data_IF_020828717226
#
_entry.id   IF_020828717226
#
_cell.length_a   1.000
_cell.length_b   1.000
_cell.length_c   1.000
_cell.angle_alpha   90.00
_cell.angle_beta   90.00
_cell.angle_gamma   90.00
#
_symmetry.space_group_name_H-M   'P 1'
#
loop_
_entity.id
_entity.type
_entity.pdbx_description
1 polymer ?
#
# COMPACT_ATOMS: atom_id res chain seq x y z
N UNK A 1 -3.95 -8.73 14.80
CA UNK A 1 -4.21 -7.59 13.22
C UNK A 1 -5.56 -7.01 13.48
N UNK A 2 -6.36 -5.87 13.31
CA UNK A 2 -7.76 -5.03 13.31
C UNK A 2 -8.26 -5.16 11.68
N UNK A 3 -8.88 -5.39 11.36
CA UNK A 3 -9.79 -5.25 9.97
C UNK A 3 -11.44 -4.02 9.72
N UNK A 4 -11.28 -3.66 9.19
CA UNK A 4 -12.28 -2.88 8.62
C UNK A 4 -13.22 -4.14 7.10
N UNK A 5 -14.42 -4.05 6.89
CA UNK A 5 -14.66 -5.03 6.20
C UNK A 5 -15.97 -4.28 5.83
N UNK A 6 -16.35 -4.53 4.49
CA UNK A 6 -17.90 -3.69 3.58
C UNK A 6 -18.24 -5.03 2.96
N UNK A 7 -19.49 -5.23 2.29
CA UNK A 7 -19.67 -6.10 1.28
C UNK A 7 -19.60 -7.94 1.93
N UNK A 8 -19.58 -7.66 2.82
CA UNK A 8 -19.80 -9.21 3.57
C UNK A 8 -20.11 -10.26 3.33
N UNK A 9 -21.49 -9.87 2.54
CA UNK A 9 -22.14 -11.10 1.35
C UNK A 9 -21.74 -11.50 0.62
N UNK A 10 -20.38 -10.66 0.18
CA UNK A 10 -20.00 -11.31 -1.40
C UNK A 10 -18.89 -11.91 -0.90
N UNK A 11 -18.52 -13.00 -2.01
CA UNK A 11 -17.32 -13.73 -1.97
C UNK A 11 -16.11 -13.61 -2.54
N UNK A 12 -16.37 -13.03 -3.69
CA UNK A 12 -15.02 -12.08 -4.23
C UNK A 12 -14.69 -11.41 -3.38
N UNK A 13 -13.05 -11.23 -2.57
CA UNK A 13 -12.28 -10.74 -1.47
C UNK A 13 -11.59 -9.62 -2.49
N UNK A 14 -11.65 -8.52 -2.07
CA UNK A 14 -10.70 -7.62 -2.12
C UNK A 14 -10.10 -7.14 -1.07
N UNK A 15 -8.96 -7.18 -0.82
CA UNK A 15 -7.83 -6.71 0.49
C UNK A 15 -6.91 -5.46 0.20
N UNK A 16 -7.11 -4.51 1.09
CA UNK A 16 -6.40 -2.89 0.52
C UNK A 16 -5.50 -2.94 1.73
N UNK A 17 -4.26 -3.32 1.71
CA UNK A 17 -3.37 -2.47 2.28
C UNK A 17 -3.31 -1.11 2.32
N UNK A 18 -3.09 -0.52 3.27
CA UNK A 18 -2.56 1.18 3.67
C UNK A 18 -1.44 1.49 3.51
N UNK A 19 -1.13 2.69 2.93
CA UNK A 19 0.63 3.42 3.27
C UNK A 19 0.85 3.65 4.89
N UNK A 20 2.10 3.57 4.74
CA UNK A 20 3.29 4.12 6.13
C UNK A 20 2.40 5.40 6.70
N UNK A 21 2.08 5.01 8.16
CA UNK A 21 1.66 6.24 8.86
C UNK A 21 0.29 7.09 8.51
N UNK A 22 -0.65 5.97 7.70
CA UNK A 22 -1.87 6.20 7.05
C UNK A 22 -2.71 5.03 8.06
N UNK A 23 -4.07 4.79 7.87
CA UNK A 23 -5.04 3.56 8.30
C UNK A 23 -5.79 3.37 6.93
N UNK A 24 -6.88 2.00 7.25
CA UNK A 24 -7.93 1.59 6.82
C UNK A 24 -8.85 2.75 6.17
N UNK A 25 -8.59 4.15 6.38
CA UNK A 25 -9.87 5.24 6.22
C UNK A 25 -9.06 5.58 4.60
N UNK A 26 -7.88 5.92 4.27
CA UNK A 26 -7.29 6.10 3.24
C UNK A 26 -7.92 5.48 1.71
N UNK A 27 -8.30 4.32 1.95
CA UNK A 27 -9.00 3.15 1.18
C UNK A 27 -11.27 3.46 1.58
N UNK A 28 -11.56 3.57 2.54
CA UNK A 28 -12.83 3.70 2.78
C UNK A 28 -13.45 4.78 1.70
N UNK A 29 -13.09 5.26 0.61
CA UNK A 29 -14.34 5.65 -0.65
C UNK A 29 -14.07 4.92 -1.28
N UNK A 30 -13.10 3.75 -1.79
CA UNK A 30 -12.84 2.76 -2.34
C UNK A 30 -13.98 1.59 -2.03
N UNK A 31 -13.62 1.40 -0.92
CA UNK A 31 -14.08 0.46 0.18
C UNK A 31 -15.98 0.36 0.01
N UNK A 32 -16.42 1.71 -0.10
CA UNK A 32 -17.78 2.35 -0.13
C UNK A 32 -18.24 1.74 -1.56
N UNK A 33 -17.21 2.40 -2.74
CA UNK A 33 -18.08 2.33 -4.50
C UNK A 33 -17.70 0.78 -4.49
N UNK A 34 -17.09 -0.21 -3.60
CA UNK A 34 -17.01 -1.76 -4.40
C UNK A 34 -17.85 -2.64 -3.08
N UNK A 35 -18.11 -2.14 -2.14
CA UNK A 35 -19.16 -3.18 -1.37
C UNK A 35 -20.01 -3.75 -2.06
N UNK A 36 -20.33 -2.97 -3.06
CA UNK A 36 -21.95 -3.46 -3.82
C UNK A 36 -21.47 -5.21 -4.66
N UNK A 37 -20.09 -5.32 -5.26
CA UNK A 37 -20.17 -5.76 -6.10
C UNK A 37 -18.82 -6.80 -5.22
N UNK A 38 -17.95 -6.77 -4.02
CA UNK A 38 -16.71 -7.54 -3.33
C UNK A 38 -17.05 -7.34 -1.91
N UNK A 39 -16.34 -8.22 -1.37
CA UNK A 39 -16.10 -7.96 0.02
C UNK A 39 -14.57 -7.17 0.54
N UNK A 40 -15.12 -6.52 0.70
CA UNK A 40 -13.92 -5.14 0.74
C UNK A 40 -13.12 -5.72 2.17
N UNK A 41 -12.20 -5.87 2.44
CA UNK A 41 -11.36 -6.32 3.81
C UNK A 41 -9.99 -4.91 3.72
N UNK A 42 -10.27 -4.08 4.82
CA UNK A 42 -9.02 -3.17 4.97
C UNK A 42 -8.38 -3.48 6.56
N UNK A 43 -6.97 -3.86 6.29
CA UNK A 43 -6.52 -4.47 7.62
C UNK A 43 -5.40 -2.89 8.16
N UNK A 44 -5.73 -3.03 9.56
CA UNK A 44 -4.97 -2.15 10.02
C UNK A 44 -3.38 -2.45 10.68
N UNK A 45 -2.66 -2.15 9.66
CA UNK A 45 -1.23 -2.46 9.87
C UNK A 45 -0.85 -2.31 11.65
N UNK A 46 0.15 -3.27 11.68
CA UNK A 46 0.78 -3.45 13.17
C UNK A 46 1.64 -1.57 13.22
N UNK A 47 1.67 -1.20 14.88
CA UNK A 47 2.33 0.01 15.11
C UNK A 47 1.66 1.27 14.06
N UNK A 48 0.15 1.56 13.28
CA UNK A 48 -0.51 2.45 13.35
C UNK A 48 -1.59 2.54 14.35
N UNK A 49 -2.49 3.72 13.87
CA UNK A 49 -3.26 3.67 14.95
C UNK A 49 -4.58 2.69 14.55
N UNK A 50 -4.99 2.24 16.30
CA UNK A 50 -6.25 1.52 15.46
C UNK A 50 -5.76 -0.16 15.80
N UNK A 51 -4.24 -0.04 15.58
CA UNK A 51 -4.13 -1.31 15.89
C UNK A 51 -3.55 -2.25 17.33
N UNK A 52 -3.96 -3.21 17.81
CA UNK A 52 -3.79 -4.36 18.43
C UNK A 52 -2.01 -4.43 18.74
N UNK A 53 -1.11 -4.57 18.11
CA UNK A 53 0.42 -4.90 18.11
C UNK A 53 1.06 -4.01 17.24
N UNK A 54 2.10 -3.76 18.23
CA UNK A 54 3.31 -2.71 17.79
C UNK A 54 4.11 -2.98 16.56
N UNK A 55 4.60 -2.76 15.32
CA UNK A 55 5.32 -2.60 14.46
C UNK A 55 6.70 -3.35 14.43
N UNK A 56 6.46 -4.65 14.10
CA UNK A 56 8.36 -5.35 14.25
C UNK A 56 8.95 -5.41 12.80
N UNK A 57 8.20 -6.29 11.88
CA UNK A 57 8.65 -6.05 10.62
C UNK A 57 8.02 -6.08 9.29
N UNK A 58 8.63 -6.03 8.10
CA UNK A 58 7.24 -6.05 6.92
C UNK A 58 6.80 -7.98 7.16
N UNK A 59 7.37 -8.52 7.10
CA UNK A 59 7.78 -10.27 6.64
C UNK A 59 6.86 -10.52 8.16
N UNK A 60 6.67 -9.78 9.49
CA UNK A 60 5.65 -10.39 10.57
C UNK A 60 4.33 -9.83 9.84
N UNK A 61 4.11 -8.40 9.63
CA UNK A 61 2.93 -8.41 9.03
C UNK A 61 2.35 -9.11 8.10
N UNK A 62 3.23 -9.37 6.99
CA UNK A 62 2.59 -10.02 6.10
C UNK A 62 2.60 -11.38 6.01
N UNK A 63 2.90 -12.28 7.50
CA UNK A 63 2.83 -13.35 8.18
C UNK A 63 1.14 -13.58 9.06
N UNK A 64 0.90 -12.18 9.61
CA UNK A 64 -0.05 -12.06 10.05
C UNK A 64 -1.39 -11.73 8.92
N UNK A 65 -1.21 -11.06 8.04
CA UNK A 65 -2.12 -11.19 6.92
C UNK A 65 -2.45 -12.67 6.36
N UNK A 66 -1.17 -13.26 6.06
CA UNK A 66 -1.68 -14.48 5.56
C UNK A 66 -1.99 -15.85 6.26
N UNK A 67 -1.84 -16.07 7.52
CA UNK A 67 -2.75 -16.65 8.75
C UNK A 67 -4.32 -15.70 8.50
N UNK A 68 -4.76 -14.63 8.42
CA UNK A 68 -6.26 -14.15 8.96
C UNK A 68 -6.89 -14.69 7.12
N UNK A 69 -5.98 -14.65 5.79
CA UNK A 69 -6.23 -14.87 4.74
C UNK A 69 -6.68 -16.85 5.02
N UNK A 70 -5.91 -17.67 5.52
CA UNK A 70 -6.04 -19.15 5.58
C UNK A 70 -7.41 -19.12 6.60
N UNK A 71 -7.36 -18.84 7.84
CA UNK A 71 -8.37 -18.74 8.94
C UNK A 71 -9.80 -18.22 8.55
N UNK A 72 -9.96 -16.87 8.08
CA UNK A 72 -11.16 -16.25 7.58
C UNK A 72 -11.75 -16.61 6.15
N UNK A 73 -10.41 -16.41 5.11
CA UNK A 73 -11.03 -16.13 3.65
C UNK A 73 -10.62 -17.15 2.84
N UNK A 74 -10.51 -18.62 3.21
CA UNK A 74 -10.16 -19.89 2.90
C UNK A 74 -9.07 -20.18 2.04
N UNK A 75 -8.23 -19.16 2.55
CA UNK A 75 -6.49 -19.40 2.04
C UNK A 75 -6.06 -18.78 0.67
N UNK A 76 -7.00 -17.96 0.07
CA UNK A 76 -6.40 -16.99 -0.81
C UNK A 76 -8.05 -16.30 -1.22
N UNK A 77 -7.58 -14.86 -1.89
CA UNK A 77 -8.32 -13.96 -2.01
C UNK A 77 -8.21 -13.23 -3.73
N UNK A 78 -9.43 -13.08 -3.83
CA UNK A 78 -9.48 -12.06 -5.58
C UNK A 78 -8.51 -11.36 -6.17
N UNK A 79 -8.43 -10.27 -5.14
CA UNK A 79 -7.66 -9.09 -5.24
C UNK A 79 -6.79 -9.11 -4.15
N UNK A 80 -5.46 -8.70 -3.96
CA UNK A 80 -4.67 -7.85 -3.23
C UNK A 80 -4.35 -6.65 -3.52
N UNK A 81 -4.16 -5.30 -2.93
CA UNK A 81 -3.91 -4.15 -3.11
C UNK A 81 -3.00 -3.42 -2.21
N UNK A 82 -2.06 -2.94 -2.86
CA UNK A 82 -0.86 -2.43 -1.60
C UNK A 82 -0.33 -0.68 -1.70
N UNK A 83 -0.73 0.20 -1.30
CA UNK A 83 0.28 1.46 -1.03
C UNK A 83 1.09 1.83 -0.02
N UNK A 84 2.56 1.99 -0.85
CA UNK A 84 3.88 2.02 -0.74
C UNK A 84 4.20 0.91 0.80
N UNK A 85 4.02 1.56 1.88
CA UNK A 85 4.28 0.31 2.75
C UNK A 85 3.23 -0.95 2.82
N UNK A 86 2.00 -0.92 2.79
CA UNK A 86 1.06 -1.77 2.01
C UNK A 86 1.74 -2.54 0.42
N UNK A 87 2.01 -1.99 -0.17
CA UNK A 87 2.29 -2.67 -1.29
C UNK A 87 3.85 -3.37 -1.29
N UNK A 88 4.98 -2.81 -0.25
CA UNK A 88 5.72 -3.69 0.06
C UNK A 88 5.44 -4.98 0.71
N UNK A 89 4.50 -5.07 1.84
CA UNK A 89 3.96 -5.96 2.49
C UNK A 89 3.04 -7.31 1.44
N UNK A 90 2.45 -6.49 0.19
CA UNK A 90 1.98 -7.45 -0.44
C UNK A 90 3.12 -7.90 -1.23
N UNK A 91 4.00 -7.29 -1.62
CA UNK A 91 5.02 -7.94 -2.38
C UNK A 91 6.10 -9.53 -1.80
N UNK A 92 5.69 -9.17 -0.27
CA UNK A 92 6.50 -9.68 0.52
C UNK A 92 5.52 -11.28 0.93
N UNK A 93 4.42 -10.76 0.81
CA UNK A 93 3.09 -11.94 0.87
C UNK A 93 3.03 -12.82 -0.31
N UNK A 94 3.64 -11.97 -1.76
CA UNK A 94 3.29 -12.77 -2.74
C UNK A 94 5.18 -13.33 -3.17
N UNK A 95 5.75 -13.10 -2.36
CA UNK A 95 7.28 -14.11 -2.25
C UNK A 95 7.02 -15.08 -1.39
N UNK A 96 6.38 -15.24 -0.34
CA UNK A 96 5.95 -16.43 0.80
C UNK A 96 4.96 -17.13 0.66
N UNK A 97 3.86 -16.83 -0.66
CA UNK A 97 3.09 -17.63 -1.17
C UNK A 97 2.80 -17.40 -2.56
N UNK A 98 2.43 -18.35 -3.16
CA UNK A 98 2.73 -17.88 -4.81
C UNK A 98 1.08 -17.67 -5.19
N UNK A 99 0.33 -18.28 -4.37
CA UNK A 99 -1.14 -18.45 -4.83
C UNK A 99 -2.38 -17.61 -3.88
N UNK A 100 -1.37 -16.75 -3.23
CA UNK A 100 -2.23 -15.86 -1.80
C UNK A 100 -3.45 -15.32 -2.69
N UNK A 101 -3.48 -14.85 -3.63
CA UNK A 101 -4.40 -14.40 -4.57
C UNK A 101 -4.10 -14.26 -5.94
N UNK A 102 -5.58 -13.90 -6.71
CA UNK A 102 -5.49 -14.50 -8.37
C UNK A 102 -4.47 -12.48 -9.13
N UNK A 103 -5.38 -11.61 -8.22
CA UNK A 103 -4.34 -10.25 -8.95
C UNK A 103 -3.98 -9.62 -7.69
N UNK A 104 -2.60 -8.68 -8.00
CA UNK A 104 -2.13 -8.10 -6.93
C UNK A 104 -1.96 -6.54 -7.60
N UNK A 105 -2.00 -5.68 -7.11
CA UNK A 105 -2.25 -4.23 -7.73
C UNK A 105 -1.54 -3.18 -6.28
N UNK A 106 0.20 -3.31 -7.29
CA UNK A 106 1.24 -2.55 -6.42
C UNK A 106 1.06 -1.23 -6.49
N UNK A 107 0.71 -0.30 -5.99
CA UNK A 107 0.97 1.34 -6.07
C UNK A 107 1.94 1.87 -5.01
N UNK A 108 2.90 2.42 -5.80
CA UNK A 108 3.67 3.38 -5.53
C UNK A 108 4.89 2.65 -4.46
N UNK A 109 5.42 1.23 -4.41
CA UNK A 109 6.15 0.67 -3.41
C UNK A 109 7.77 0.88 -4.13
N UNK A 110 8.53 1.01 -2.75
CA UNK A 110 9.99 1.30 -2.74
C UNK A 110 10.50 -0.48 -3.04
N UNK A 111 10.99 -0.65 -3.42
CA UNK A 111 12.33 -2.05 -3.59
C UNK A 111 13.47 -2.12 -3.90
N UNK A 112 13.73 -0.66 -3.57
CA UNK A 112 15.31 -0.45 -3.86
C UNK A 112 15.24 -0.02 -2.63
N UNK A 113 16.74 -0.57 -1.56
CA UNK A 113 17.01 0.03 -0.25
C UNK A 113 18.03 1.37 -0.29
N UNK A 114 17.51 2.49 0.68
CA UNK A 114 18.44 3.37 1.09
C UNK A 114 18.79 3.38 2.14
N UNK A 115 20.29 2.88 2.05
CA UNK A 115 21.25 3.11 3.82
C UNK A 115 21.64 4.39 4.39
N UNK A 116 21.59 4.72 3.86
CA UNK A 116 21.74 7.04 4.19
C UNK A 116 20.56 6.85 4.73
N UNK A 117 19.43 7.07 3.68
CA UNK A 117 18.14 7.32 4.60
C UNK A 117 17.42 6.85 5.78
N UNK A 118 17.68 4.97 5.68
CA UNK A 118 17.10 4.49 6.78
C UNK A 118 18.56 5.09 8.15
N UNK A 119 19.50 5.43 7.94
CA UNK A 119 20.16 5.75 8.64
C UNK A 119 19.87 7.13 9.49
N UNK A 120 19.53 7.82 8.96
CA UNK A 120 18.74 9.54 9.56
C UNK A 120 17.31 9.40 9.91
N UNK A 121 16.81 8.22 9.65
CA UNK A 121 15.37 7.80 10.59
C UNK A 121 15.26 8.43 12.00
N UNK A 122 16.00 7.73 12.99
CA UNK A 122 16.25 7.18 14.09
C UNK A 122 16.49 8.96 14.80
N UNK A 123 17.40 9.45 14.58
CA UNK A 123 17.83 10.97 14.60
C UNK A 123 16.71 11.63 14.28
N UNK A 124 16.62 12.16 13.42
CA UNK A 124 15.59 13.06 12.49
C UNK A 124 13.92 12.81 13.66
N UNK A 125 13.81 11.61 13.21
CA UNK A 125 12.28 11.56 14.29
C UNK A 125 12.68 11.50 15.77
N UNK A 126 13.91 10.88 16.55
CA UNK A 126 14.20 11.06 17.70
C UNK A 126 13.96 12.35 18.28
N UNK A 127 14.21 13.43 17.28
CA UNK A 127 14.03 15.25 18.16
C UNK A 127 12.99 15.56 17.28
N UNK A 128 11.89 14.89 16.60
CA UNK A 128 10.78 16.06 15.89
C UNK A 128 9.57 15.20 16.36
N UNK A 129 9.84 14.10 16.74
CA UNK A 129 8.46 13.42 16.93
C UNK A 129 7.04 14.18 17.44
N UNK A 130 7.83 15.23 18.79
CA UNK A 130 6.80 15.92 19.69
C UNK A 130 5.60 16.58 18.37
N UNK A 131 6.51 17.50 17.20
CA UNK A 131 5.78 17.80 16.65
C UNK A 131 4.81 17.79 15.68
N UNK A 132 4.73 16.64 15.64
CA UNK A 132 3.40 15.69 14.99
C UNK A 132 1.97 15.94 15.65
N UNK A 133 2.12 16.19 17.03
CA UNK A 133 1.13 16.49 17.72
C UNK A 133 0.25 18.22 17.90
N UNK A 134 1.57 18.84 17.22
CA UNK A 134 1.08 20.87 16.67
C UNK A 134 0.30 20.22 15.52
N UNK A 135 -0.75 20.74 15.93
CA UNK A 135 -2.24 20.44 14.65
C UNK A 135 -1.73 21.68 13.17
N UNK A 136 -1.15 22.87 13.63
CA UNK A 136 -0.19 23.39 12.34
C UNK A 136 0.82 22.94 11.72
N UNK A 137 2.22 22.05 12.50
CA UNK A 137 2.75 21.65 11.32
C UNK A 137 2.19 19.83 11.18
N UNK A 138 1.32 19.49 11.62
CA UNK A 138 0.96 18.23 11.01
C UNK A 138 0.00 18.73 9.80
N UNK A 139 -0.75 19.97 9.94
CA UNK A 139 -1.40 20.47 9.03
C UNK A 139 -0.27 20.40 7.55
N UNK A 140 0.89 21.33 7.31
CA UNK A 140 1.63 21.30 6.82
C UNK A 140 2.15 20.07 6.03
N UNK A 141 2.66 18.85 7.18
CA UNK A 141 3.28 17.67 6.56
C UNK A 141 1.90 17.11 5.81
N UNK A 142 0.96 16.86 6.50
CA UNK A 142 -0.23 16.75 5.22
C UNK A 142 -0.68 17.16 4.03
N UNK A 143 -0.30 18.53 3.86
CA UNK A 143 -0.63 19.10 2.32
C UNK A 143 1.23 19.30 1.65
N UNK A 144 1.90 18.37 2.26
CA UNK A 144 3.26 17.89 1.66
C UNK A 144 2.85 16.55 1.08
N UNK A 145 1.71 15.57 1.33
CA UNK A 145 1.14 14.42 0.95
C UNK A 145 0.58 14.80 -0.37
N UNK A 146 0.20 16.13 -0.67
CA UNK A 146 -0.87 16.05 -1.80
C UNK A 146 -2.50 15.52 -1.32
N UNK A 147 -2.96 14.87 -0.42
CA UNK A 147 -4.41 14.18 0.07
C UNK A 147 -4.89 15.36 -0.18
N UNK A 148 -6.53 14.54 -0.14
CA UNK A 148 -7.41 15.66 -0.20
C UNK A 148 -8.03 15.88 1.37
N UNK A 149 -8.14 17.52 1.31
CA UNK A 149 -8.17 18.20 2.20
C UNK A 149 -9.00 17.48 3.70
N UNK A 150 -10.01 16.97 3.08
CA UNK A 150 -11.32 15.42 3.65
C UNK A 150 -10.91 15.00 4.69
N UNK A 151 -9.39 14.15 4.37
CA UNK A 151 -8.60 13.17 4.98
C UNK A 151 -8.10 13.83 6.12
N UNK A 152 -7.60 15.31 6.25
CA UNK A 152 -6.69 15.76 7.27
C UNK A 152 -6.95 15.29 8.86
N UNK A 153 -8.69 15.24 9.11
CA UNK A 153 -8.84 15.37 10.63
C UNK A 153 -8.59 13.53 11.00
N UNK A 154 -9.06 12.80 10.03
CA UNK A 154 -8.39 11.58 10.19
C UNK A 154 -7.05 10.73 10.27
N UNK A 155 -6.33 11.99 9.11
CA UNK A 155 -4.93 11.71 9.40
C UNK A 155 -4.05 12.37 10.65
N UNK A 156 -4.58 13.40 11.13
CA UNK A 156 -4.20 14.09 12.44
C UNK A 156 -4.24 13.20 13.61
N UNK A 157 -5.75 12.82 13.88
CA UNK A 157 -6.14 11.78 14.86
C UNK A 157 -5.23 10.76 15.13
N UNK A 158 -5.20 9.74 13.77
CA UNK A 158 -3.92 8.62 13.98
C UNK A 158 -2.56 9.35 14.08
N UNK A 159 -2.01 10.00 13.21
CA UNK A 159 -1.10 10.49 13.43
C UNK A 159 -0.54 10.41 14.85
N UNK A 160 -1.35 11.00 15.58
CA UNK A 160 -1.35 11.51 17.02
C UNK A 160 -1.40 10.24 17.71
N UNK A 161 -1.57 9.38 17.34
CA UNK A 161 -1.68 7.59 18.18
C UNK A 161 -0.71 6.81 18.01
N UNK A 162 0.05 7.02 16.63
CA UNK A 162 1.26 6.59 16.71
C UNK A 162 2.39 6.76 17.62
N UNK A 163 2.57 5.50 18.47
CA UNK A 163 3.61 5.82 18.89
C UNK A 163 5.41 5.77 18.18
N UNK A 164 5.78 6.27 18.89
CA UNK A 164 7.28 7.05 18.30
C UNK A 164 8.26 5.66 18.10
N UNK A 165 7.89 4.56 18.53
CA UNK A 165 8.79 3.34 18.95
C UNK A 165 8.38 2.88 17.39
N UNK A 166 7.03 2.85 16.80
CA UNK A 166 6.28 2.47 15.94
C UNK A 166 6.59 3.09 14.68
N UNK A 167 6.65 4.67 14.50
CA UNK A 167 6.89 5.81 13.60
C UNK A 167 8.52 4.69 12.85
N UNK A 168 9.37 5.06 13.86
CA UNK A 168 10.87 4.57 13.63
C UNK A 168 10.51 3.42 13.16
N UNK A 169 10.30 1.95 13.18
CA UNK A 169 10.17 0.80 13.18
C UNK A 169 9.70 0.43 11.26
N UNK A 170 8.58 1.29 11.36
CA UNK A 170 8.18 1.11 9.71
C UNK A 170 8.90 1.62 8.87
N UNK A 171 9.06 3.10 9.06
CA UNK A 171 9.98 3.92 8.38
C UNK A 171 11.54 3.15 8.00
N UNK A 172 11.63 2.54 9.17
CA UNK A 172 13.30 2.19 9.00
C UNK A 172 13.29 0.57 7.43
N UNK A 173 12.06 0.32 7.98
CA UNK A 173 11.33 -1.07 7.12
C UNK A 173 11.28 -0.92 5.95
N UNK A 174 10.56 0.23 5.57
CA UNK A 174 10.10 0.78 4.32
C UNK A 174 10.97 1.10 3.50
N UNK A 175 11.88 1.74 4.45
CA UNK A 175 13.56 2.15 3.45
C UNK A 175 14.91 1.20 3.61
N UNK A 176 14.52 0.15 4.09
CA UNK A 176 15.57 -1.08 4.06
C UNK A 176 14.58 -2.17 2.76
N UNK A 177 13.46 -2.25 2.50
CA UNK A 177 12.83 -2.93 2.11
C UNK A 177 13.71 -3.73 0.26
N UNK A 178 13.93 -5.03 0.31
CA UNK A 178 14.27 -5.56 -1.03
C UNK A 178 13.15 -6.41 -1.62
N UNK A 179 13.13 -6.45 -2.43
CA UNK A 179 12.28 -7.50 -3.51
C UNK A 179 12.83 -8.83 -3.29
N UNK A 180 12.38 -9.90 -2.63
CA UNK A 180 12.74 -11.27 -2.60
C UNK A 180 12.17 -11.73 -3.74
N UNK A 181 13.24 -13.25 -3.91
CA UNK A 181 13.18 -14.39 -5.05
C UNK A 181 12.21 -15.00 -5.23
N UNK A 182 11.62 -15.07 -4.00
CA UNK A 182 10.24 -15.88 -4.01
C UNK A 182 9.26 -15.13 -5.15
N UNK A 183 9.33 -13.71 -4.76
CA UNK A 183 8.11 -13.03 -5.98
C UNK A 183 7.85 -13.79 -7.13
N UNK A 184 9.17 -14.24 -8.13
CA UNK A 184 9.36 -14.69 -8.79
C UNK A 184 8.45 -15.81 -9.51
N UNK A 185 7.75 -16.82 -8.24
CA UNK A 185 7.40 -18.35 -8.06
C UNK A 185 5.65 -17.52 -8.08
N UNK A 186 5.17 -15.94 -7.33
CA UNK A 186 3.92 -16.13 -7.54
C UNK A 186 3.28 -16.49 -8.73
N UNK A 187 1.75 -16.29 -8.70
CA UNK A 187 1.03 -17.28 -9.71
C UNK A 187 0.34 -16.25 -9.74
N UNK A 188 -0.31 -14.92 -9.02
CA UNK A 188 -1.06 -13.85 -9.58
C UNK A 188 -0.39 -12.70 -10.35
N UNK A 189 -1.61 -12.26 -11.26
CA UNK A 189 -1.40 -10.97 -12.25
C UNK A 189 -1.32 -9.97 -11.70
N UNK A 190 0.05 -9.35 -11.69
CA UNK A 190 0.85 -7.97 -11.25
C UNK A 190 0.37 -6.70 -12.07
N UNK A 191 -0.23 -5.81 -11.37
CA UNK A 191 -0.44 -4.83 -11.92
C UNK A 191 0.03 -3.52 -10.82
N UNK A 192 1.52 -3.01 -11.40
CA UNK A 192 2.05 -1.81 -10.93
C UNK A 192 1.69 -0.60 -11.03
N UNK A 193 0.98 0.37 -10.10
CA UNK A 193 0.95 1.61 -10.55
C UNK A 193 1.92 2.70 -9.63
N UNK A 194 1.70 3.64 -10.55
CA UNK A 194 2.88 4.52 -10.11
C UNK A 194 2.40 6.23 -10.79
N UNK A 195 2.66 7.45 -9.96
CA UNK A 195 2.42 8.65 -10.68
C UNK A 195 3.25 9.05 -11.46
N UNK A 196 3.89 9.94 -12.43
CA UNK A 196 4.15 10.24 -13.36
C UNK A 196 5.53 11.48 -12.47
N UNK A 197 4.19 11.71 -11.58
CA UNK A 197 5.38 12.97 -10.98
C UNK A 197 6.38 12.02 -9.48
N UNK A 198 5.74 10.95 -9.81
CA UNK A 198 6.72 10.16 -8.72
C UNK A 198 8.50 10.60 -8.30
N UNK A 199 9.06 10.29 -7.43
CA UNK A 199 10.41 10.27 -6.95
C UNK A 199 10.90 9.41 -8.13
N UNK A 200 12.38 9.23 -8.64
CA UNK A 200 13.27 8.34 -9.49
C UNK A 200 13.37 7.28 -8.74
N UNK A 201 13.52 7.01 -7.30
CA UNK A 201 13.44 5.55 -6.45
C UNK A 201 12.19 5.07 -6.88
N UNK A 202 10.81 5.38 -6.54
CA UNK A 202 9.53 4.84 -6.84
C UNK A 202 9.30 4.71 -8.15
N UNK A 203 9.70 5.11 -9.19
CA UNK A 203 9.69 4.50 -10.76
C UNK A 203 10.74 3.63 -11.22
N UNK A 204 11.92 3.67 -10.51
CA UNK A 204 12.57 2.61 -11.00
C UNK A 204 12.65 1.30 -9.77
N UNK A 205 11.79 1.50 -8.76
CA UNK A 205 11.40 0.05 -8.02
C UNK A 205 10.19 -0.66 -8.51
N UNK A 206 9.44 0.62 -9.63
CA UNK A 206 8.38 -0.04 -10.26
C UNK A 206 8.56 -1.13 -11.65
N UNK A 207 10.01 -0.27 -12.28
CA UNK A 207 10.63 -1.27 -12.88
C UNK A 207 11.58 -2.64 -12.81
N UNK A 208 11.77 -2.60 -11.47
CA UNK A 208 12.53 -3.28 -10.97
C UNK A 208 11.74 -4.49 -10.68
N UNK A 209 10.43 -4.47 -9.90
CA UNK A 209 9.14 -5.15 -9.87
C UNK A 209 8.97 -5.72 -11.02
N UNK A 210 8.65 -4.80 -12.34
CA UNK A 210 8.38 -6.01 -13.56
C UNK A 210 9.31 -6.38 -14.33
N UNK A 211 10.72 -5.99 -14.02
CA UNK A 211 12.01 -6.58 -14.22
C UNK A 211 11.70 -8.39 -14.35
N UNK A 212 11.68 -8.57 -12.76
CA UNK A 212 11.74 -9.48 -11.90
C UNK A 212 10.38 -10.50 -12.29
N UNK A 213 9.45 -10.12 -12.73
CA UNK A 213 8.37 -10.76 -13.70
C UNK A 213 7.93 -10.16 -14.44
N UNK A 214 8.36 -10.64 -16.10
CA UNK A 214 8.16 -10.02 -17.18
C UNK A 214 6.31 -10.05 -17.46
N UNK A 215 5.48 -10.38 -16.82
CA UNK A 215 4.39 -10.52 -16.72
C UNK A 215 3.24 -9.50 -16.32
N UNK A 216 4.30 -8.73 -15.67
CA UNK A 216 3.61 -7.87 -14.85
C UNK A 216 3.31 -6.67 -15.63
N UNK A 217 2.36 -6.14 -15.27
CA UNK A 217 1.85 -4.10 -16.51
C UNK A 217 2.26 -3.52 -15.39
N UNK A 218 2.88 -2.33 -16.06
CA UNK A 218 3.70 -1.33 -15.01
C UNK A 218 1.98 -0.41 -15.66
N UNK A 219 1.56 0.70 -15.01
CA UNK A 219 0.68 1.97 -15.27
C UNK A 219 1.34 2.94 -14.61
N UNK A 220 1.36 4.35 -15.40
CA UNK A 220 2.11 5.27 -15.31
C UNK A 220 0.94 6.26 -15.54
N UNK A 221 0.69 6.64 -14.17
CA UNK A 221 -0.79 7.68 -14.43
C UNK A 221 -0.26 9.23 -14.46
N UNK A 222 -0.51 9.57 -15.41
CA UNK A 222 -0.07 11.00 -15.89
C UNK A 222 -0.88 12.25 -14.69
N UNK A 223 0.28 13.05 -14.42
CA UNK A 223 0.25 14.01 -13.51
C UNK A 223 -0.19 13.47 -11.90
N UNK A 224 0.00 12.20 -11.98
CA UNK A 224 -0.25 12.00 -10.03
C UNK A 224 1.10 11.95 -9.60
N UNK A 225 1.27 12.07 -8.30
CA UNK A 225 2.26 11.80 -6.88
C UNK A 225 1.90 10.52 -6.17
N UNK A 226 2.98 10.56 -5.31
CA UNK A 226 2.95 9.05 -4.60
C UNK A 226 1.45 9.01 -3.59
N UNK A 227 0.67 7.60 -4.15
CA UNK A 227 -0.83 7.46 -3.28
C UNK A 227 -1.49 8.14 -3.99
N UNK A 228 -1.46 8.94 -4.71
CA UNK A 228 -2.92 9.68 -4.89
C UNK A 228 -3.69 8.91 -5.93
N UNK A 229 -2.75 8.48 -6.56
CA UNK A 229 -4.30 7.42 -7.34
C UNK A 229 -5.42 6.74 -6.41
N UNK A 230 -5.04 6.06 -5.61
CA UNK A 230 -6.14 5.22 -4.42
C UNK A 230 -6.97 5.70 -3.59
N UNK A 231 -5.53 7.44 -3.46
CA UNK A 231 -6.20 8.04 -2.32
C UNK A 231 -7.31 9.38 -2.52
N UNK A 232 -6.86 10.23 -3.73
CA UNK A 232 -7.44 10.94 -4.23
C UNK A 232 -8.52 10.73 -5.48
N UNK A 233 -8.48 9.37 -6.52
CA UNK A 233 -9.43 9.25 -7.25
C UNK A 233 -9.79 7.95 -7.18
N UNK A 234 -10.33 7.81 -6.01
CA UNK A 234 -11.30 6.74 -5.32
C UNK A 234 -12.02 6.02 -6.43
N UNK A 235 -12.84 6.64 -7.34
CA UNK A 235 -13.57 6.59 -8.13
C UNK A 235 -13.08 5.25 -9.45
N UNK A 236 -11.52 6.29 -9.99
CA UNK A 236 -10.66 5.55 -10.54
C UNK A 236 -10.17 4.01 -10.50
N UNK A 237 -9.72 3.83 -8.80
CA UNK A 237 -8.91 3.39 -8.49
C UNK A 237 -10.36 2.07 -8.53
N UNK A 238 -11.29 2.03 -8.46
CA UNK A 238 -12.17 1.08 -8.02
C UNK A 238 -13.01 0.63 -9.30
N UNK A 239 -12.75 1.42 -10.62
CA UNK A 239 -12.69 0.81 -11.46
C UNK A 239 -11.54 0.23 -12.18
N UNK A 240 -10.68 0.48 -11.68
CA UNK A 240 -8.96 -0.15 -12.09
C UNK A 240 -9.35 -1.90 -11.28
N UNK A 241 -9.79 -1.54 -10.48
CA UNK A 241 -10.19 -3.17 -9.78
C UNK A 241 -11.29 -3.99 -10.10
N UNK A 242 -12.35 -2.77 -10.61
CA UNK A 242 -13.26 -3.87 -11.59
C UNK A 242 -12.68 -4.72 -13.11
N UNK A 243 -11.93 -3.55 -13.70
CA UNK A 243 -11.33 -4.04 -14.73
C UNK A 243 -10.09 -4.86 -14.64
N UNK A 244 -9.38 -5.05 -13.61
CA UNK A 244 -8.24 -6.41 -13.52
C UNK A 244 -9.42 -7.56 -13.18
N UNK A 245 -10.14 -7.34 -12.66
CA UNK A 245 -10.95 -8.47 -12.02
C UNK A 245 -12.00 -9.10 -13.34
N UNK A 246 -12.71 -8.67 -14.03
CA UNK A 246 -13.17 -9.19 -14.67
C UNK A 246 -13.51 -9.24 -16.36
N UNK A 247 -12.51 -8.10 -16.85
CA UNK A 247 -12.05 -7.90 -17.63
C UNK A 247 -11.27 -8.93 -18.57
N UNK A 248 -9.80 -8.51 -18.08
CA UNK A 248 -8.00 -9.04 -18.28
C UNK A 248 -7.89 -7.89 -19.47
N UNK A 249 -8.66 -7.25 -19.82
CA UNK A 249 -8.56 -5.79 -20.52
C UNK A 249 -8.49 -4.64 -20.54
N UNK A 250 -7.16 -4.41 -20.32
CA UNK A 250 -6.72 -2.96 -20.02
C UNK A 250 -6.85 -2.28 -21.07
N UNK A 251 -7.10 -0.79 -20.71
CA UNK A 251 -6.38 0.37 -21.71
C UNK A 251 -5.73 0.43 -21.57
N UNK A 252 -4.91 0.16 -22.85
CA UNK A 252 -2.72 0.10 -22.87
C UNK A 252 -2.70 2.05 -22.24
N UNK A 253 -2.33 1.83 -21.31
CA UNK A 253 -1.39 3.23 -20.69
C UNK A 253 -0.12 3.21 -20.73
N UNK A 254 0.67 2.44 -22.21
CA UNK A 254 1.72 2.30 -21.89
C UNK A 254 2.48 3.32 -23.64
N UNK A 255 1.68 3.69 -24.00
CA UNK A 255 1.75 4.55 -24.69
C UNK A 255 3.22 5.93 -24.29
N UNK A 256 4.61 5.40 -24.70
CA UNK A 256 5.82 5.81 -24.71
C UNK A 256 6.38 6.57 -23.58
N UNK A 257 6.07 5.99 -22.27
CA UNK A 257 6.38 6.30 -20.80
C UNK A 257 8.24 5.86 -20.73
N UNK A 258 9.18 6.40 -21.10
CA UNK A 258 10.42 6.07 -20.65
C UNK A 258 10.96 6.94 -19.71
N UNK A 259 11.26 6.34 -18.36
CA UNK A 259 12.32 7.32 -17.19
C UNK A 259 12.97 8.22 -17.27
N UNK A 260 12.54 9.63 -17.18
CA UNK A 260 13.67 10.36 -17.69
C UNK A 260 14.97 10.84 -17.25
#
# INVERSE_FOLDING_TARGET
MRFQEYGLKHKDVVLLLHGGGLSWWNYREAAELLQGEYHVVLPILDGHAGSDRPFTTIEDNSSEILSFIDEQLSGSVLLIGGLSLGGQILLEMLSQRKDVCSYALVESAAVIPSKLTNALIAPAFGSSYGLIKNRGFAKLQFQSLHMKPELFEDYYRDTCQIKKQDMIAFLKANTSYALKDGFRESSAEIHVYVGERETRKILRSAEAICRMRPSCRLHCIHGLRHGEFSINHAAQFADAIRQITHDGSFPDYREDWRIP
#
